data_IF_671726356267
#
_entry.id   IF_671726356267
#
_cell.length_a   1.000
_cell.length_b   1.000
_cell.length_c   1.000
_cell.angle_alpha   90.00
_cell.angle_beta   90.00
_cell.angle_gamma   90.00
#
_symmetry.space_group_name_H-M   'P 1'
#
loop_
_entity.id
_entity.type
_entity.pdbx_description
1 polymer ?
#
# COMPACT_ATOMS: atom_id res chain seq x y z
N UNK A 1 -9.75 -16.63 0.26
CA UNK A 1 -8.70 -16.87 0.81
C UNK A 1 -7.52 -15.98 0.37
N UNK A 2 -6.95 -15.53 1.43
CA UNK A 2 -5.46 -15.19 1.05
C UNK A 2 -4.75 -14.94 2.60
N UNK A 3 -3.86 -16.36 2.68
CA UNK A 3 -3.41 -16.55 3.70
C UNK A 3 -1.36 -15.67 3.45
N UNK A 4 -0.77 -15.35 3.73
CA UNK A 4 0.29 -15.19 3.70
C UNK A 4 1.18 -16.67 3.67
N UNK A 5 0.37 -17.77 3.04
CA UNK A 5 1.02 -19.10 2.91
C UNK A 5 2.22 -18.70 2.39
N UNK A 6 2.92 -19.66 3.19
CA UNK A 6 4.31 -20.13 2.90
C UNK A 6 3.40 -21.67 2.77
N UNK A 7 3.14 -21.44 1.28
CA UNK A 7 3.51 -22.61 0.14
C UNK A 7 4.40 -23.44 0.47
N UNK A 8 4.55 -24.83 1.38
CA UNK A 8 5.23 -25.87 0.54
C UNK A 8 4.87 -26.52 -0.89
N UNK A 9 5.57 -25.68 -1.64
CA UNK A 9 5.65 -25.80 -2.76
C UNK A 9 6.08 -27.33 -3.99
N UNK A 10 7.04 -27.92 -2.82
CA UNK A 10 7.36 -29.07 -3.47
C UNK A 10 6.96 -30.43 -2.60
N UNK A 11 5.74 -29.70 -1.77
CA UNK A 11 5.30 -30.56 -0.89
C UNK A 11 5.74 -31.92 -0.29
N UNK A 12 7.19 -31.30 0.27
CA UNK A 12 7.86 -32.27 0.87
C UNK A 12 7.58 -32.53 2.67
N UNK A 13 6.81 -31.16 3.25
CA UNK A 13 6.84 -31.15 4.48
C UNK A 13 7.47 -30.05 5.36
N UNK A 14 8.45 -29.85 4.11
CA UNK A 14 9.46 -29.02 5.22
C UNK A 14 9.69 -27.60 4.54
N UNK A 15 9.38 -26.76 5.24
CA UNK A 15 9.56 -25.38 4.69
C UNK A 15 11.57 -24.60 4.32
N UNK A 16 11.80 -25.07 3.47
CA UNK A 16 13.20 -24.84 2.72
C UNK A 16 13.11 -24.19 1.51
N UNK A 17 14.91 -23.36 1.64
CA UNK A 17 14.91 -22.77 0.64
C UNK A 17 14.99 -22.90 -1.08
N UNK A 18 14.08 -24.27 -1.62
CA UNK A 18 13.31 -24.09 -2.15
C UNK A 18 12.48 -23.98 -2.53
N UNK A 19 11.29 -23.67 -1.09
CA UNK A 19 9.60 -23.30 -1.36
C UNK A 19 9.71 -21.18 -1.62
N UNK A 20 11.37 -20.67 -2.24
CA UNK A 20 11.19 -19.40 -2.29
C UNK A 20 11.06 -19.17 -3.59
N UNK A 21 9.97 -18.80 -3.76
CA UNK A 21 9.13 -18.37 -4.89
C UNK A 21 9.67 -16.51 -5.08
N UNK A 22 10.03 -16.09 -6.58
CA UNK A 22 9.85 -14.76 -6.29
C UNK A 22 8.99 -14.08 -6.46
N UNK A 23 7.83 -13.77 -5.45
CA UNK A 23 7.12 -12.54 -5.14
C UNK A 23 7.13 -11.65 -5.71
N UNK A 24 6.51 -11.24 -6.58
CA UNK A 24 6.05 -10.06 -7.24
C UNK A 24 7.65 -9.29 -8.33
N UNK A 25 7.23 -8.97 -9.21
CA UNK A 25 7.49 -7.85 -10.35
C UNK A 25 7.65 -6.72 -9.47
N UNK A 26 9.15 -6.24 -9.91
CA UNK A 26 8.64 -4.09 -9.62
C UNK A 26 8.25 -3.80 -10.87
N UNK A 27 8.45 -4.37 -11.70
CA UNK A 27 7.47 -3.74 -13.05
C UNK A 27 6.27 -3.66 -12.52
N UNK A 28 5.46 -2.79 -13.37
CA UNK A 28 4.07 -2.43 -13.43
C UNK A 28 3.45 -3.43 -14.11
N UNK A 29 2.05 -3.82 -13.80
CA UNK A 29 1.91 -4.87 -14.75
C UNK A 29 1.07 -4.32 -16.02
N UNK A 30 0.60 -3.07 -16.11
CA UNK A 30 0.72 -1.98 -17.12
C UNK A 30 0.55 -0.50 -16.18
N UNK A 31 1.00 0.47 -17.36
CA UNK A 31 0.92 1.70 -16.55
C UNK A 31 -0.06 2.52 -18.14
N UNK A 32 -0.57 3.44 -17.56
CA UNK A 32 -1.53 4.32 -18.45
C UNK A 32 -1.58 5.46 -18.06
N UNK A 33 -1.69 6.60 -18.89
CA UNK A 33 -2.19 7.75 -18.91
C UNK A 33 -3.40 8.13 -19.67
N UNK A 34 -4.32 8.81 -19.33
CA UNK A 34 -5.83 9.50 -19.86
C UNK A 34 -5.57 10.80 -19.71
N UNK A 35 -5.14 11.54 -21.32
CA UNK A 35 -5.48 12.93 -21.24
C UNK A 35 -6.98 13.42 -21.70
N UNK A 36 -8.01 14.24 -21.23
CA UNK A 36 -8.95 14.99 -21.86
C UNK A 36 -8.55 16.41 -22.02
N UNK A 37 -8.82 16.93 -23.12
CA UNK A 37 -8.89 18.09 -23.42
C UNK A 37 -10.18 18.97 -23.90
N UNK A 38 -10.75 19.35 -23.19
CA UNK A 38 -12.16 20.21 -23.58
C UNK A 38 -12.36 21.13 -23.99
N UNK A 39 -12.97 21.82 -24.97
CA UNK A 39 -13.20 22.89 -25.06
C UNK A 39 -14.83 23.66 -25.48
N UNK A 40 -15.15 24.48 -24.73
CA UNK A 40 -16.62 24.77 -25.40
C UNK A 40 -16.75 26.82 -24.45
N UNK A 41 -17.11 27.21 -25.79
CA UNK A 41 -17.65 28.92 -26.13
C UNK A 41 -16.56 29.54 -25.22
N UNK A 42 -15.33 29.54 -24.96
CA UNK A 42 -14.02 30.00 -24.72
C UNK A 42 -13.74 29.47 -23.45
N UNK A 43 -14.52 28.71 -22.56
CA UNK A 43 -13.62 27.81 -21.47
C UNK A 43 -13.26 26.52 -21.96
N UNK A 44 -11.87 25.86 -21.59
CA UNK A 44 -11.04 25.04 -21.90
C UNK A 44 -10.62 24.55 -20.69
N UNK A 45 -11.10 23.31 -20.38
CA UNK A 45 -10.85 22.13 -19.36
C UNK A 45 -9.63 20.88 -20.30
N UNK A 46 -8.74 21.26 -18.99
CA UNK A 46 -7.67 20.03 -19.55
C UNK A 46 -7.40 19.23 -17.98
N UNK A 47 -7.12 17.84 -18.02
CA UNK A 47 -7.05 16.85 -17.30
C UNK A 47 -5.93 15.70 -17.66
N UNK A 48 -5.17 15.77 -16.85
CA UNK A 48 -3.87 14.10 -17.11
C UNK A 48 -4.22 13.53 -15.77
N UNK A 49 -4.84 12.36 -15.85
CA UNK A 49 -4.65 11.28 -15.13
C UNK A 49 -3.75 10.28 -15.53
N UNK A 50 -2.62 9.38 -14.65
CA UNK A 50 -1.96 8.46 -14.79
C UNK A 50 -1.97 7.40 -13.49
N UNK A 51 -1.81 6.51 -14.45
CA UNK A 51 -1.64 5.20 -13.37
C UNK A 51 -0.52 4.04 -13.38
N UNK A 52 -0.17 3.54 -12.45
CA UNK A 52 0.54 2.28 -12.61
C UNK A 52 -0.41 1.05 -11.74
N UNK A 53 -0.34 0.01 -12.19
CA UNK A 53 -1.25 -0.94 -11.54
C UNK A 53 -0.14 -2.58 -11.41
N UNK A 54 -0.34 -3.66 -10.19
CA UNK A 54 0.17 -4.40 -10.28
C UNK A 54 1.64 -4.53 -10.17
N UNK A 55 2.25 -3.56 -9.83
CA UNK A 55 3.75 -3.22 -9.48
C UNK A 55 3.60 -3.87 -8.34
N UNK A 56 5.21 -3.99 -7.16
CA UNK A 56 5.36 -4.71 -5.52
C UNK A 56 6.32 -4.18 -5.82
N UNK A 57 5.99 -3.13 -4.37
CA UNK A 57 7.02 -2.15 -4.11
C UNK A 57 7.72 -2.62 -2.52
N UNK A 58 9.03 -2.36 -2.63
CA UNK A 58 9.12 -2.40 -0.44
C UNK A 58 8.76 -1.06 -0.14
N UNK A 59 8.42 -1.69 0.77
CA UNK A 59 7.85 -0.54 2.07
C UNK A 59 8.49 -0.57 2.62
N UNK A 60 9.63 1.22 2.94
CA UNK A 60 10.09 1.01 4.73
C UNK A 60 9.97 1.26 5.88
N UNK A 61 8.24 1.37 5.86
CA UNK A 61 7.31 1.08 6.94
C UNK A 61 6.94 -0.26 7.67
N UNK A 62 6.78 -0.74 6.49
CA UNK A 62 6.79 -2.42 6.80
C UNK A 62 7.82 -3.21 7.50
N UNK A 63 8.66 -2.93 6.59
CA UNK A 63 10.51 -3.18 6.89
C UNK A 63 10.72 -2.97 8.50
N UNK A 64 10.51 -1.37 8.76
CA UNK A 64 10.75 -0.57 10.15
C UNK A 64 10.09 -0.97 11.04
N UNK A 65 8.59 -1.00 11.21
CA UNK A 65 7.41 -1.23 12.16
C UNK A 65 7.12 -2.77 11.97
N UNK A 66 7.10 -3.69 11.51
CA UNK A 66 6.74 -5.06 11.17
C UNK A 66 7.88 -5.98 11.84
N UNK A 67 9.25 -5.38 11.69
CA UNK A 67 10.50 -6.26 11.61
C UNK A 67 10.73 -6.61 13.39
N UNK A 68 11.00 -7.43 13.90
CA UNK A 68 10.85 -7.75 15.21
C UNK A 68 12.57 -7.59 16.09
N UNK A 69 13.17 -7.98 15.39
CA UNK A 69 14.66 -8.24 15.57
C UNK A 69 15.12 -6.60 15.83
N UNK A 70 14.77 -5.09 15.52
CA UNK A 70 14.59 -4.03 16.00
C UNK A 70 14.49 -4.07 17.25
N UNK A 71 14.73 -3.58 18.30
CA UNK A 71 14.79 -3.44 19.80
C UNK A 71 14.12 -2.05 20.13
N UNK A 72 14.51 -0.98 18.99
CA UNK A 72 14.48 0.26 19.00
C UNK A 72 13.61 0.85 18.67
N UNK A 73 12.69 0.33 18.07
CA UNK A 73 11.24 0.77 17.12
C UNK A 73 9.83 0.41 18.05
N UNK A 74 9.30 1.19 17.94
CA UNK A 74 7.85 0.58 18.44
C UNK A 74 7.22 -0.51 17.16
N UNK A 75 6.64 -1.54 17.41
CA UNK A 75 6.32 -2.47 16.40
C UNK A 75 4.89 -2.75 15.90
N UNK A 76 4.55 -2.64 14.88
CA UNK A 76 2.66 -2.37 14.69
C UNK A 76 1.49 -3.27 15.06
N UNK A 77 0.72 -2.70 15.31
CA UNK A 77 -0.34 -4.12 16.14
C UNK A 77 -0.20 -4.80 14.49
N UNK A 78 -0.06 -6.25 15.01
CA UNK A 78 -0.38 -7.18 13.70
C UNK A 78 -1.09 -8.17 14.09
N UNK A 79 -2.25 -8.55 13.14
CA UNK A 79 -3.57 -9.46 13.56
C UNK A 79 -3.08 -10.93 12.82
N UNK A 80 -2.54 -11.92 13.63
CA UNK A 80 -1.92 -12.73 14.05
C UNK A 80 -3.19 -13.89 13.99
N UNK A 81 -2.65 -15.07 13.11
CA UNK A 81 -3.69 -16.16 12.96
C UNK A 81 -3.02 -16.86 14.74
N UNK A 82 -3.91 -17.26 15.59
CA UNK A 82 -4.08 -17.79 16.70
C UNK A 82 -4.67 -19.20 16.14
N UNK A 83 -4.09 -20.47 16.41
CA UNK A 83 -4.74 -21.55 16.43
C UNK A 83 -5.58 -21.89 18.00
N UNK A 84 -6.63 -22.46 18.27
CA UNK A 84 -7.30 -22.95 19.40
C UNK A 84 -6.41 -23.86 20.56
N UNK A 85 -6.50 -23.40 21.82
CA UNK A 85 -5.16 -23.79 22.28
C UNK A 85 -3.76 -23.08 21.97
N UNK A 86 -3.52 -22.03 21.70
CA UNK A 86 -2.09 -21.68 21.53
C UNK A 86 -2.45 -20.51 23.09
N UNK A 87 -1.29 -20.36 23.22
CA UNK A 87 -0.49 -19.38 24.39
C UNK A 87 -0.76 -17.91 23.74
N UNK A 88 -1.69 -17.12 24.89
CA UNK A 88 -2.17 -15.86 24.43
C UNK A 88 -1.60 -14.66 25.82
N UNK A 89 -1.48 -13.69 25.00
CA UNK A 89 -1.01 -12.88 26.75
C UNK A 89 -2.62 -12.28 26.84
N UNK A 90 -2.91 -12.16 27.91
CA UNK A 90 -4.29 -11.58 28.53
C UNK A 90 -3.58 -9.76 28.55
N UNK A 91 -4.10 -8.80 27.84
CA UNK A 91 -3.48 -7.27 28.01
C UNK A 91 -4.30 -6.66 28.55
N UNK A 92 -5.13 -7.11 29.68
CA UNK A 92 -5.99 -6.93 31.00
C UNK A 92 -5.29 -6.94 32.05
N UNK A 93 -4.59 -8.38 32.00
CA UNK A 93 -3.78 -9.44 33.68
C UNK A 93 -3.10 -9.47 33.44
N UNK A 94 -2.28 -9.58 32.31
CA UNK A 94 -0.99 -9.91 31.98
C UNK A 94 -0.26 -11.17 31.85
N UNK A 95 -1.35 -12.11 31.87
CA UNK A 95 -1.22 -13.72 32.26
C UNK A 95 -1.61 -14.17 30.94
N UNK A 96 -1.58 -15.69 30.82
CA UNK A 96 -1.03 -16.58 29.89
C UNK A 96 -2.47 -17.03 29.75
N UNK A 97 -3.68 -16.81 28.74
CA UNK A 97 -4.46 -17.42 28.94
C UNK A 97 -4.29 -18.42 27.43
N UNK A 98 -5.05 -19.74 26.94
CA UNK A 98 -5.45 -20.27 25.97
C UNK A 98 -6.52 -20.03 24.99
N UNK A 99 -6.07 -19.72 24.03
CA UNK A 99 -7.01 -19.55 23.07
C UNK A 99 -8.38 -20.32 23.03
N UNK A 100 -9.44 -20.01 23.55
CA UNK A 100 -10.55 -21.17 23.28
C UNK A 100 -11.25 -21.01 21.76
N UNK A 101 -11.00 -20.33 21.07
CA UNK A 101 -11.40 -20.16 19.88
C UNK A 101 -10.18 -19.92 18.99
N UNK A 102 -10.39 -20.52 17.32
CA UNK A 102 -9.26 -20.11 16.48
C UNK A 102 -9.66 -18.74 15.99
N UNK A 103 -8.82 -17.73 16.06
CA UNK A 103 -8.11 -16.17 15.32
C UNK A 103 -7.65 -16.65 13.90
N UNK A 104 -8.44 -15.80 12.67
CA UNK A 104 -7.87 -15.98 11.42
C UNK A 104 -7.38 -14.92 11.39
N UNK A 105 -6.32 -14.18 11.93
CA UNK A 105 -5.44 -13.46 11.08
C UNK A 105 -5.01 -13.24 10.15
N UNK A 106 -4.14 -12.23 9.09
CA UNK A 106 -3.59 -11.89 8.57
C UNK A 106 -1.95 -12.74 8.45
N UNK A 107 -1.59 -12.73 9.21
CA UNK A 107 0.10 -13.02 9.98
C UNK A 107 -0.33 -14.33 10.48
N UNK A 108 1.09 -15.31 9.86
CA UNK A 108 1.71 -16.48 10.80
C UNK A 108 1.75 -16.27 12.68
N UNK A 109 1.33 -17.02 13.05
CA UNK A 109 0.92 -17.11 14.89
C UNK A 109 2.88 -16.93 14.81
N UNK A 110 3.20 -16.21 15.85
CA UNK A 110 4.61 -15.98 16.17
C UNK A 110 4.73 -16.58 17.52
N UNK A 111 5.54 -18.03 16.73
CA UNK A 111 5.85 -19.14 17.92
C UNK A 111 7.12 -18.72 18.31
N UNK A 112 7.53 -19.14 19.39
CA UNK A 112 8.78 -18.89 19.92
C UNK A 112 10.33 -19.92 19.61
N UNK A 113 10.13 -20.58 18.04
CA UNK A 113 11.05 -21.62 17.88
C UNK A 113 12.35 -20.71 17.08
N UNK A 114 12.23 -19.09 16.61
CA UNK A 114 13.01 -18.41 16.18
C UNK A 114 12.89 -16.84 17.46
N UNK A 115 14.06 -16.49 17.08
CA UNK A 115 14.55 -15.15 17.96
C UNK A 115 13.24 -13.82 17.94
N UNK A 116 12.50 -14.45 16.62
CA UNK A 116 11.82 -12.86 16.55
C UNK A 116 10.34 -13.69 15.35
N UNK A 117 9.52 -14.12 16.75
CA UNK A 117 7.97 -14.69 16.49
C UNK A 117 8.28 -15.85 14.91
N UNK A 118 8.90 -16.50 15.14
CA UNK A 118 9.51 -17.85 14.49
C UNK A 118 10.10 -17.13 12.94
N UNK A 119 10.67 -16.38 13.28
CA UNK A 119 11.87 -15.75 11.83
C UNK A 119 10.96 -15.14 10.55
N UNK A 120 9.74 -15.17 10.79
CA UNK A 120 9.09 -14.90 9.50
C UNK A 120 9.40 -13.33 9.28
N UNK A 121 9.30 -12.53 10.43
CA UNK A 121 9.55 -10.94 10.20
C UNK A 121 10.97 -10.67 11.06
N UNK A 122 12.17 -11.16 10.55
CA UNK A 122 13.58 -11.07 10.82
C UNK A 122 14.48 -11.20 10.06
N UNK A 123 15.33 -10.65 9.72
CA UNK A 123 16.75 -10.96 9.30
C UNK A 123 17.53 -11.47 9.36
N UNK A 124 17.14 -12.31 11.11
CA UNK A 124 17.32 -13.32 12.03
C UNK A 124 16.57 -14.83 12.20
N UNK A 125 17.32 -15.79 11.86
CA UNK A 125 16.57 -17.09 11.88
C UNK A 125 16.11 -17.80 10.20
N UNK A 126 15.86 -19.15 10.98
CA UNK A 126 15.50 -20.19 9.91
C UNK A 126 14.49 -19.91 8.66
N UNK A 127 14.02 -19.20 8.89
CA UNK A 127 12.56 -18.94 8.25
C UNK A 127 12.81 -17.07 8.07
N UNK A 128 14.19 -16.80 6.78
CA UNK A 128 14.42 -15.46 6.24
C UNK A 128 13.18 -15.12 5.61
N UNK A 129 12.09 -14.30 6.27
CA UNK A 129 10.92 -13.88 5.78
C UNK A 129 11.32 -12.07 5.04
N UNK A 130 11.81 -12.04 4.09
CA UNK A 130 11.98 -10.65 3.51
C UNK A 130 10.79 -10.67 2.62
N UNK A 131 9.29 -11.36 2.93
CA UNK A 131 8.00 -10.87 1.72
C UNK A 131 7.26 -10.02 2.33
N UNK A 132 7.56 -9.71 3.94
CA UNK A 132 6.88 -8.52 4.56
C UNK A 132 6.96 -7.30 4.02
N UNK A 133 8.08 -6.97 3.64
CA UNK A 133 8.44 -5.62 3.31
C UNK A 133 7.67 -5.26 1.93
N UNK A 134 7.39 -6.30 1.34
CA UNK A 134 6.99 -5.81 -0.41
C UNK A 134 5.24 -6.20 -0.32
N UNK A 135 4.86 -4.75 -0.60
CA UNK A 135 3.59 -4.41 -0.71
C UNK A 135 2.92 -3.82 -2.20
N UNK A 136 1.93 -4.64 -2.43
CA UNK A 136 1.58 -4.36 -3.81
C UNK A 136 0.89 -2.77 -4.08
N UNK A 137 1.76 -2.50 -4.96
CA UNK A 137 1.30 -0.72 -4.94
C UNK A 137 0.91 -0.31 -6.00
N UNK A 138 -0.56 -0.11 -6.15
CA UNK A 138 -0.98 0.60 -7.43
C UNK A 138 -1.52 1.37 -6.91
N UNK A 139 -1.31 1.99 -7.74
CA UNK A 139 -2.33 3.63 -7.88
C UNK A 139 -2.78 4.40 -9.18
N UNK A 140 -3.60 5.08 -8.68
CA UNK A 140 -4.04 6.24 -9.95
C UNK A 140 -4.30 7.97 -9.48
N UNK A 141 -3.13 8.37 -10.35
CA UNK A 141 -2.98 9.97 -9.33
C UNK A 141 -3.55 10.83 -10.91
N UNK A 142 -4.15 12.10 -10.62
CA UNK A 142 -3.88 12.81 -11.11
C UNK A 142 -3.16 14.35 -11.20
N UNK A 143 -2.60 14.17 -12.68
CA UNK A 143 -1.34 15.04 -12.56
C UNK A 143 -1.24 16.29 -12.96
N UNK A 144 -2.59 16.58 -13.51
CA UNK A 144 -2.78 18.17 -13.50
C UNK A 144 -4.72 18.44 -13.73
N UNK A 145 -5.47 19.54 -13.82
CA UNK A 145 -6.64 19.68 -13.40
C UNK A 145 -6.36 21.15 -14.03
N UNK A 146 -6.42 21.41 -15.42
CA UNK A 146 -6.42 23.23 -15.67
C UNK A 146 -7.66 23.38 -16.11
N UNK A 147 -8.45 24.37 -15.77
CA UNK A 147 -9.39 24.92 -16.22
C UNK A 147 -9.18 27.05 -16.58
N UNK A 148 -9.38 27.16 -17.68
CA UNK A 148 -9.23 28.06 -18.18
C UNK A 148 -10.94 28.92 -19.10
N UNK A 149 -10.45 30.26 -19.01
CA UNK A 149 -11.31 31.10 -20.24
C UNK A 149 -10.85 32.10 -20.68
N UNK A 150 -11.21 32.06 -21.96
CA UNK A 150 -10.91 32.75 -22.71
C UNK A 150 -11.81 33.78 -23.58
N UNK A 151 -11.31 35.40 -22.85
CA UNK A 151 -12.84 36.22 -22.80
C UNK A 151 -13.60 36.76 -24.52
N UNK A 152 -14.74 36.52 -24.69
CA UNK A 152 -15.04 36.91 -25.90
C UNK A 152 -13.98 38.53 -26.51
N UNK A 153 -13.18 38.63 -27.69
CA UNK A 153 -13.03 39.48 -28.29
C UNK A 153 -13.43 41.12 -27.80
N UNK A 154 -15.09 40.92 -28.35
CA UNK A 154 -15.86 42.36 -28.05
C UNK A 154 -16.50 42.73 -27.12
N UNK A 155 -15.96 41.70 -25.81
CA UNK A 155 -16.00 42.42 -24.34
C UNK A 155 -14.81 43.28 -24.18
N UNK A 156 -13.21 42.63 -24.34
CA UNK A 156 -12.28 43.16 -24.23
C UNK A 156 -11.63 44.49 -24.97
N UNK A 157 -12.20 44.12 -26.21
CA UNK A 157 -12.07 45.17 -27.03
C UNK A 157 -12.18 46.72 -26.41
N UNK A 158 -13.15 47.24 -25.71
CA UNK A 158 -13.45 48.19 -25.27
C UNK A 158 -12.56 48.63 -23.95
N UNK A 159 -11.91 47.64 -23.85
CA UNK A 159 -10.16 48.00 -22.68
C UNK A 159 -8.93 47.81 -23.64
N UNK A 160 -9.25 47.82 -24.83
CA UNK A 160 -7.76 47.76 -25.69
C UNK A 160 -7.23 46.94 -25.44
N UNK A 161 -7.46 45.75 -24.72
CA UNK A 161 -6.84 44.39 -24.82
C UNK A 161 -7.18 43.65 -26.29
N UNK A 162 -6.15 42.88 -26.60
CA UNK A 162 -6.32 41.57 -27.77
C UNK A 162 -6.21 40.47 -27.62
N UNK A 163 -6.19 39.63 -26.16
CA UNK A 163 -6.67 38.77 -25.68
C UNK A 163 -6.02 38.43 -24.33
N UNK A 164 -7.67 38.08 -23.56
CA UNK A 164 -6.99 37.93 -22.08
C UNK A 164 -7.93 36.52 -21.75
N UNK A 165 -7.30 35.95 -21.04
CA UNK A 165 -7.41 34.78 -20.55
C UNK A 165 -7.09 34.17 -19.54
N UNK A 166 -8.56 33.52 -18.50
CA UNK A 166 -7.91 33.39 -16.77
C UNK A 166 -8.19 31.88 -17.12
N UNK A 167 -6.61 31.84 -15.99
CA UNK A 167 -6.56 29.92 -15.53
C UNK A 167 -6.42 29.61 -14.03
N UNK A 168 -6.67 28.39 -13.96
CA UNK A 168 -6.31 28.18 -12.49
C UNK A 168 -6.28 26.50 -13.02
N UNK A 169 -4.38 26.17 -12.45
CA UNK A 169 -4.12 24.80 -12.75
C UNK A 169 -3.72 24.07 -11.27
N UNK A 170 -3.96 22.81 -11.25
CA UNK A 170 -3.98 22.10 -9.72
C UNK A 170 -3.36 21.47 -10.28
N UNK A 171 -2.07 21.31 -9.33
CA UNK A 171 -1.01 19.86 -9.43
C UNK A 171 -0.98 18.89 -9.00
N UNK A 172 -0.92 17.69 -9.35
CA UNK A 172 -1.18 17.13 -8.40
C UNK A 172 -2.38 16.79 -6.82
N UNK A 173 -3.71 17.02 -7.44
CA UNK A 173 -4.63 17.43 -6.32
C UNK A 173 -4.96 15.90 -5.88
N UNK A 174 -4.61 14.96 -6.43
CA UNK A 174 -5.19 13.63 -5.99
C UNK A 174 -5.10 12.25 -6.52
N UNK A 175 -4.57 11.50 -5.73
CA UNK A 175 -3.48 10.26 -5.46
C UNK A 175 -4.56 9.66 -5.03
N UNK A 176 -5.19 7.96 -5.35
CA UNK A 176 -5.47 6.84 -4.84
C UNK A 176 -5.24 5.78 -5.31
N UNK A 177 -4.31 4.94 -3.76
CA UNK A 177 -3.28 4.51 -3.86
C UNK A 177 -3.89 2.90 -2.65
N UNK A 178 -3.60 1.60 -3.36
CA UNK A 178 -4.03 0.73 -1.94
C UNK A 178 -2.70 0.38 -1.70
N UNK A 179 -2.06 1.51 -1.17
CA UNK A 179 -0.23 0.79 -0.08
C UNK A 179 -1.25 1.06 1.28
N UNK A 180 -0.86 0.54 2.17
CA UNK A 180 -1.40 0.31 3.19
C UNK A 180 0.03 0.81 3.97
N UNK A 181 0.24 1.97 3.93
CA UNK A 181 1.24 2.85 4.80
C UNK A 181 0.76 3.93 6.18
N UNK A 182 0.60 3.55 7.17
CA UNK A 182 0.26 4.48 8.14
C UNK A 182 -1.21 5.10 7.80
N UNK A 183 -2.34 4.05 7.97
CA UNK A 183 -3.49 4.81 8.80
C UNK A 183 -4.01 3.72 9.64
N UNK A 184 -3.77 3.69 11.15
CA UNK A 184 -4.43 3.71 12.28
C UNK A 184 -5.79 3.27 11.90
N UNK A 185 -6.50 3.77 10.86
CA UNK A 185 -7.87 3.30 10.77
C UNK A 185 -8.37 3.07 9.07
N UNK A 186 -7.77 1.83 8.62
CA UNK A 186 -7.57 1.46 7.27
C UNK A 186 -8.86 2.19 6.51
N UNK A 187 -9.18 3.15 6.06
CA UNK A 187 -10.42 4.01 5.31
C UNK A 187 -9.35 5.64 4.90
N UNK A 188 -9.47 5.41 3.73
CA UNK A 188 -8.84 6.63 3.36
C UNK A 188 -10.31 7.67 3.09
N UNK A 189 -10.76 8.64 3.41
CA UNK A 189 -11.82 9.29 2.80
C UNK A 189 -12.01 9.46 1.61
N UNK A 190 -13.02 9.27 0.90
CA UNK A 190 -14.24 9.58 -0.57
C UNK A 190 -13.56 10.77 -0.81
#
# INVERSE_FOLDING_TARGET
MKQVAVNDWNNDGQISDDDKQIFGCKDPKWIGSLGSTMNYKGFDFSVMVYTKQGQWARSYFHEKYMKWSDRGSQHMAMDFYIPKGAPVIDHTTGDIVYATETHYGKYPYPNNSDTSAGGYFSDKGSAKGEGFQYQKTSFVKVKNICLGYTFPKQWIAKAGMQHLRLYVNVLNPFCFTNYEALIPNGVMPD
#
